data_IF_241727375542
#
_entry.id   IF_241727375542
#
_cell.length_a   1.000
_cell.length_b   1.000
_cell.length_c   1.000
_cell.angle_alpha   90.00
_cell.angle_beta   90.00
_cell.angle_gamma   90.00
#
_symmetry.space_group_name_H-M   'P 1'
#
loop_
_entity.id
_entity.type
_entity.pdbx_description
1 polymer ?
#
# COMPACT_ATOMS: atom_id res chain seq x y z
N UNK A 1 8.01 -4.42 1.12
CA UNK A 1 7.91 -3.41 1.66
C UNK A 1 6.56 -2.75 2.36
N UNK A 2 6.60 -1.96 3.34
CA UNK A 2 5.58 -1.84 3.64
C UNK A 2 4.81 -0.10 3.19
N UNK A 3 3.66 -0.56 3.24
CA UNK A 3 2.91 0.65 2.12
C UNK A 3 1.20 1.05 2.77
N UNK A 4 1.34 2.43 2.99
CA UNK A 4 -0.59 2.78 3.21
C UNK A 4 -0.83 2.82 1.79
N UNK A 5 -1.89 2.02 1.58
CA UNK A 5 -2.72 2.13 0.64
C UNK A 5 -4.04 3.23 0.90
N UNK A 6 -4.47 4.10 0.25
CA UNK A 6 -5.66 5.01 0.43
C UNK A 6 -7.15 3.63 -0.35
N UNK A 7 -8.33 3.59 0.57
CA UNK A 7 -9.09 2.87 0.07
C UNK A 7 -9.67 3.20 -1.08
N UNK A 8 -9.69 3.06 -2.52
CA UNK A 8 -10.56 3.31 -3.82
C UNK A 8 -11.79 3.20 -3.60
N UNK A 9 -12.81 4.17 -2.61
CA UNK A 9 -13.85 3.42 -2.94
C UNK A 9 -14.57 3.72 -3.96
N UNK A 10 -15.34 2.30 -4.44
CA UNK A 10 -16.10 2.61 -5.39
C UNK A 10 -17.55 3.24 -5.55
N UNK A 11 -18.08 3.69 -6.21
CA UNK A 11 -19.75 4.83 -5.98
C UNK A 11 -20.46 3.91 -5.60
N UNK A 12 -21.18 4.39 -4.42
CA UNK A 12 -22.02 3.37 -4.05
C UNK A 12 -21.88 2.47 -2.62
N UNK A 13 -20.59 2.40 -2.47
CA UNK A 13 -20.08 1.82 -1.42
C UNK A 13 -19.79 2.71 -0.22
N UNK A 14 -20.23 1.99 0.91
CA UNK A 14 -19.84 2.86 2.69
C UNK A 14 -18.81 2.95 2.75
N UNK A 15 -18.44 4.02 3.29
CA UNK A 15 -17.27 5.24 3.48
C UNK A 15 -16.97 4.29 4.66
N UNK A 16 -16.33 3.51 4.84
CA UNK A 16 -15.95 2.68 6.24
C UNK A 16 -14.24 2.71 6.28
N UNK A 17 -13.76 3.08 5.74
CA UNK A 17 -11.92 2.52 5.63
C UNK A 17 -11.65 4.05 4.63
N UNK A 18 -10.48 4.73 4.85
CA UNK A 18 -9.98 5.75 4.06
C UNK A 18 -8.82 4.74 3.59
N UNK A 19 -8.17 4.22 4.37
CA UNK A 19 -6.59 3.49 4.19
C UNK A 19 -6.36 2.39 4.72
N UNK A 20 -6.02 1.17 4.14
CA UNK A 20 -5.05 0.40 4.90
C UNK A 20 -3.52 0.15 4.81
N UNK A 21 -2.65 -0.63 5.92
CA UNK A 21 -1.56 -0.71 5.40
C UNK A 21 -1.54 -2.29 4.93
N UNK A 22 -0.71 -2.34 4.08
CA UNK A 22 -0.21 -3.76 2.71
C UNK A 22 1.06 -3.75 2.78
N UNK A 23 1.45 -5.01 2.62
CA UNK A 23 2.99 -5.69 2.16
C UNK A 23 3.25 -5.72 1.06
N UNK A 24 3.71 -4.89 -0.27
CA UNK A 24 4.15 -5.14 -1.53
C UNK A 24 4.82 -6.47 -1.68
N UNK A 25 3.82 -7.46 -2.52
CA UNK A 25 4.40 -8.65 -3.08
C UNK A 25 5.16 -8.53 -4.46
N UNK A 26 4.65 -7.65 -5.36
CA UNK A 26 5.31 -7.77 -6.67
C UNK A 26 4.87 -6.43 -7.51
N UNK A 27 6.08 -6.00 -8.37
CA UNK A 27 5.86 -4.19 -8.54
C UNK A 27 5.31 -4.55 -10.36
N UNK A 28 4.55 -4.27 -10.78
CA UNK A 28 4.02 -4.85 -12.09
C UNK A 28 4.25 -3.43 -13.15
N UNK A 29 5.05 -3.13 -13.93
CA UNK A 29 5.23 -2.38 -15.06
C UNK A 29 4.21 -2.20 -16.09
N UNK A 30 3.68 -0.65 -16.27
CA UNK A 30 2.82 -0.13 -17.44
C UNK A 30 2.62 -0.91 -18.45
N UNK A 31 1.66 -1.56 -19.48
CA UNK A 31 1.39 -2.32 -20.48
C UNK A 31 2.44 -1.32 -21.74
N UNK A 32 2.25 0.31 -21.69
CA UNK A 32 3.57 0.97 -22.66
C UNK A 32 4.36 1.00 -21.96
N UNK A 33 5.17 0.87 -21.06
CA UNK A 33 6.10 1.49 -20.25
C UNK A 33 6.39 0.10 -19.44
N UNK A 34 6.94 -0.71 -19.74
CA UNK A 34 6.91 -2.07 -18.44
C UNK A 34 8.41 -0.91 -17.36
N UNK A 35 8.96 0.12 -17.22
CA UNK A 35 10.19 0.25 -16.59
C UNK A 35 9.16 1.46 -15.77
N UNK A 36 7.97 1.39 -16.12
CA UNK A 36 7.12 2.43 -15.06
C UNK A 36 6.00 1.70 -14.42
N UNK A 37 6.64 1.96 -12.72
CA UNK A 37 5.23 1.02 -12.19
C UNK A 37 4.08 1.54 -11.83
N UNK A 38 2.93 0.46 -12.56
CA UNK A 38 1.63 1.73 -12.50
C UNK A 38 0.41 0.69 -11.46
N UNK A 39 0.79 -0.76 -11.25
CA UNK A 39 0.53 -1.72 -10.72
C UNK A 39 0.96 -2.26 -9.64
N UNK A 40 0.67 -2.66 -8.20
CA UNK A 40 1.03 -2.98 -7.54
C UNK A 40 0.22 -4.45 -6.48
N UNK A 41 0.36 -6.08 -6.66
CA UNK A 41 0.24 -6.56 -5.92
C UNK A 41 0.70 -6.53 -4.30
N UNK A 42 -0.59 -6.29 -3.75
CA UNK A 42 -0.24 -6.34 -2.51
C UNK A 42 -1.28 -6.63 -1.40
N UNK A 43 -0.41 -7.36 0.11
CA UNK A 43 -1.40 -8.44 0.87
C UNK A 43 -1.93 -7.10 2.05
N UNK A 44 -2.69 -7.34 2.47
CA UNK A 44 -3.72 -6.64 3.22
C UNK A 44 -3.18 -7.23 4.74
N UNK A 45 -2.63 -6.32 5.88
CA UNK A 45 -1.82 -6.38 6.89
C UNK A 45 -3.00 -6.84 8.18
N UNK A 46 -4.14 -6.81 7.92
CA UNK A 46 -5.22 -7.19 8.81
C UNK A 46 -5.97 -8.69 8.20
N UNK A 47 -5.75 -8.53 6.83
CA UNK A 47 -6.91 -9.84 6.41
C UNK A 47 -5.66 -11.04 5.33
N UNK A 48 -4.84 -10.73 5.36
CA UNK A 48 -4.41 -11.20 4.51
C UNK A 48 -4.52 -11.16 2.51
N UNK A 49 -5.61 -10.65 2.67
CA UNK A 49 -6.46 -10.63 1.13
C UNK A 49 -5.40 -10.16 0.54
N UNK A 50 -5.04 -10.43 -0.97
CA UNK A 50 -4.15 -10.10 -2.10
C UNK A 50 -5.30 -9.09 -2.92
N UNK A 51 -4.84 -7.90 -3.13
CA UNK A 51 -4.70 -6.62 -4.24
C UNK A 51 -4.20 -6.27 -5.10
N UNK A 52 -4.55 -6.14 -6.14
CA UNK A 52 -3.94 -5.48 -7.10
C UNK A 52 -4.64 -3.70 -6.90
N UNK A 53 -3.38 -3.23 -6.81
CA UNK A 53 -3.59 -2.02 -6.37
C UNK A 53 -2.63 -0.80 -7.55
N UNK A 54 -3.78 0.49 -7.51
CA UNK A 54 -3.09 0.96 -8.85
C UNK A 54 -1.92 1.85 -7.96
N UNK A 55 -0.42 2.10 -8.53
CA UNK A 55 0.55 2.90 -7.89
C UNK A 55 -0.24 4.28 -7.79
N UNK A 56 -0.93 4.93 -8.28
CA UNK A 56 -1.70 5.98 -7.40
C UNK A 56 -2.50 6.20 -6.13
N UNK A 57 -2.57 5.10 -5.81
CA UNK A 57 -3.03 4.73 -4.30
C UNK A 57 -2.19 4.62 -3.12
N UNK A 58 -1.11 4.25 -3.88
CA UNK A 58 0.32 3.99 -2.86
C UNK A 58 0.58 5.38 -2.27
N UNK A 59 0.17 5.74 -1.18
CA UNK A 59 0.46 7.36 -0.64
C UNK A 59 2.16 7.35 -0.01
N UNK A 60 2.34 6.57 1.07
CA UNK A 60 3.63 6.35 1.44
C UNK A 60 4.24 4.99 1.80
N UNK A 61 5.46 4.54 1.48
CA UNK A 61 6.42 3.85 1.93
C UNK A 61 6.77 3.51 3.08
N UNK A 62 6.99 2.74 4.12
CA UNK A 62 7.62 2.68 5.40
C UNK A 62 9.11 1.97 5.36
N UNK A 63 10.10 2.70 5.90
CA UNK A 63 11.42 2.16 5.64
C UNK A 63 11.34 0.96 6.91
N UNK A 64 11.97 -0.45 6.31
CA UNK A 64 11.94 -1.50 7.42
C UNK A 64 13.07 -1.03 8.74
N UNK A 65 12.57 -1.22 9.81
CA UNK A 65 13.03 -0.56 11.22
C UNK A 65 12.18 0.22 11.77
N UNK A 66 11.01 0.96 11.68
CA UNK A 66 10.12 1.58 12.02
C UNK A 66 10.17 1.40 13.46
N UNK A 67 9.71 0.04 13.97
CA UNK A 67 9.77 -0.62 15.27
C UNK A 67 10.75 -0.01 16.32
N UNK A 68 11.81 0.73 16.04
CA UNK A 68 12.88 1.04 16.94
C UNK A 68 12.82 2.63 17.28
N UNK A 69 11.37 3.63 17.38
CA UNK A 69 11.82 4.69 18.06
C UNK A 69 11.08 4.50 19.32
N UNK A 70 11.78 4.08 19.94
CA UNK A 70 11.42 3.89 21.44
C UNK A 70 12.04 5.04 22.11
N UNK A 71 11.43 6.11 22.47
CA UNK A 71 12.01 6.78 23.86
C UNK A 71 13.49 7.64 23.30
N UNK A 72 13.54 8.73 22.86
CA UNK A 72 14.14 9.74 23.20
C UNK A 72 13.83 11.30 23.71
N UNK A 73 12.81 11.10 24.78
CA UNK A 73 13.25 11.77 26.18
C UNK A 73 14.82 11.63 26.55
N UNK A 74 15.73 13.03 26.36
CA UNK A 74 16.00 13.51 27.47
C UNK A 74 17.09 14.89 27.17
#
# INVERSE_FOLDING_TARGET
>A
MTVIVRHDSLAGEAQGKDWWMGLVLHCNGGARDPSIYTLFQIADVDTGAVHWVNADLVTHALPAGFDEQEGATA
#
